data_IF_891672242847
#
_entry.id   IF_891672242847
#
_cell.length_a   1.000
_cell.length_b   1.000
_cell.length_c   1.000
_cell.angle_alpha   90.00
_cell.angle_beta   90.00
_cell.angle_gamma   90.00
#
_symmetry.space_group_name_H-M   'P 1'
#
loop_
_entity.id
_entity.type
_entity.pdbx_description
1 polymer ?
#
# COMPACT_ATOMS: atom_id res chain seq x y z
N UNK A 1 -4.02 27.61 15.54
CA UNK A 1 -4.54 26.30 15.13
C UNK A 1 -4.90 25.14 16.02
N UNK A 2 -6.24 24.67 16.13
CA UNK A 2 -5.84 23.54 16.87
C UNK A 2 -5.20 21.84 16.33
N UNK A 3 -4.34 21.61 17.08
CA UNK A 3 -3.81 20.80 16.88
C UNK A 3 -4.40 19.53 17.20
N UNK A 4 -3.80 18.72 15.81
CA UNK A 4 -4.39 17.14 15.93
C UNK A 4 -3.52 16.27 16.96
N UNK A 5 -4.69 15.42 17.72
CA UNK A 5 -4.10 14.81 18.87
C UNK A 5 -4.84 13.74 19.01
N UNK A 6 -6.14 13.65 18.28
CA UNK A 6 -7.32 11.99 18.84
C UNK A 6 -6.88 11.09 17.45
N UNK A 7 -6.49 10.00 17.35
CA UNK A 7 -6.08 8.91 16.84
C UNK A 7 -7.28 8.10 16.39
N UNK A 8 -7.04 7.26 15.66
CA UNK A 8 -8.07 5.96 15.25
C UNK A 8 -9.21 6.95 14.95
N UNK A 9 -8.96 7.92 13.87
CA UNK A 9 -10.03 9.18 13.04
C UNK A 9 -9.59 9.15 12.11
N UNK A 10 -10.81 9.40 11.37
CA UNK A 10 -10.68 10.13 9.69
C UNK A 10 -11.15 11.69 10.22
N UNK A 11 -10.73 12.55 9.44
CA UNK A 11 -10.90 14.05 9.79
C UNK A 11 -11.12 14.43 7.99
N UNK A 12 -13.03 14.89 8.34
CA UNK A 12 -13.39 15.63 6.85
C UNK A 12 -12.27 16.71 6.77
N UNK A 13 -11.20 17.19 5.94
CA UNK A 13 -10.62 17.81 5.51
C UNK A 13 -9.70 17.57 4.28
N UNK A 14 -9.56 18.88 3.78
CA UNK A 14 -8.24 18.93 3.11
C UNK A 14 -6.49 17.95 3.49
N UNK A 15 -5.97 17.60 2.52
CA UNK A 15 -4.81 16.54 3.22
C UNK A 15 -3.89 17.45 3.66
N UNK A 16 -3.55 18.46 3.25
CA UNK A 16 -2.60 19.28 3.39
C UNK A 16 -2.93 20.48 4.49
N UNK A 17 -4.46 20.76 4.62
CA UNK A 17 -4.88 21.79 6.20
C UNK A 17 -4.70 20.61 7.15
N UNK A 18 -5.04 19.43 7.14
CA UNK A 18 -4.61 18.42 8.02
C UNK A 18 -3.21 18.26 8.85
N UNK A 19 -2.93 17.85 7.29
CA UNK A 19 -0.80 17.56 7.61
C UNK A 19 -0.48 18.47 8.58
N UNK A 20 -1.01 20.16 8.05
CA UNK A 20 -0.30 21.18 8.98
C UNK A 20 -0.66 21.15 10.60
N UNK A 21 -1.56 20.55 10.74
CA UNK A 21 -2.67 20.83 11.99
C UNK A 21 -1.53 19.53 13.00
N UNK A 22 -0.54 18.53 11.92
CA UNK A 22 0.03 17.57 12.78
C UNK A 22 1.29 18.11 13.46
N UNK A 23 1.57 17.38 14.78
CA UNK A 23 3.35 17.32 15.16
C UNK A 23 3.99 16.95 14.05
N UNK A 24 4.96 17.95 14.22
CA UNK A 24 6.37 17.17 13.79
C UNK A 24 6.87 15.67 14.18
N UNK A 25 7.56 14.60 13.25
CA UNK A 25 8.03 13.60 13.80
C UNK A 25 7.44 12.87 14.67
N UNK A 26 6.44 12.74 14.44
CA UNK A 26 4.78 11.89 15.06
C UNK A 26 4.39 11.08 14.73
N UNK A 27 4.73 10.27 13.11
CA UNK A 27 4.29 9.64 12.04
C UNK A 27 5.25 8.20 11.76
N UNK A 28 4.87 7.10 11.91
CA UNK A 28 6.07 6.18 11.68
C UNK A 28 5.67 5.22 10.95
N UNK A 29 4.88 5.28 10.28
CA UNK A 29 4.06 4.91 8.39
C UNK A 29 3.33 5.94 7.72
N UNK A 30 3.17 5.96 7.07
CA UNK A 30 2.66 6.81 6.34
C UNK A 30 2.49 5.64 4.81
N UNK A 31 0.91 5.47 4.70
CA UNK A 31 0.73 4.63 3.26
C UNK A 31 -0.35 5.26 2.79
N UNK A 32 -0.14 5.39 1.56
CA UNK A 32 -1.23 6.20 0.93
C UNK A 32 -1.23 5.84 -0.84
N UNK A 33 -2.52 6.35 -1.51
CA UNK A 33 -2.42 5.97 -2.53
C UNK A 33 -3.32 7.61 -3.01
N UNK A 34 -2.24 8.59 -3.51
CA UNK A 34 -3.04 9.65 -4.49
C UNK A 34 -4.16 9.42 -5.11
N UNK A 35 -5.31 10.68 -5.72
CA UNK A 35 -5.88 10.45 -6.92
C UNK A 35 -4.71 10.68 -8.10
N UNK A 36 -4.85 9.80 -9.31
CA UNK A 36 -3.63 9.74 -9.88
C UNK A 36 -3.70 10.69 -11.01
N UNK A 37 -4.84 11.26 -11.08
CA UNK A 37 -4.64 12.51 -12.52
C UNK A 37 -4.87 11.93 -13.92
N UNK A 38 -5.94 11.03 -13.56
CA UNK A 38 -6.57 10.36 -14.99
C UNK A 38 -7.92 10.53 -15.14
N UNK A 39 -8.63 11.32 -14.65
CA UNK A 39 -9.89 11.69 -14.78
C UNK A 39 -10.80 10.98 -14.69
N UNK A 40 -10.67 9.92 -13.11
CA UNK A 40 -11.95 9.33 -12.57
C UNK A 40 -12.77 10.28 -11.84
N UNK A 41 -13.70 9.80 -11.85
CA UNK A 41 -14.72 11.24 -11.23
C UNK A 41 -15.13 10.54 -9.90
N UNK A 42 -14.32 11.64 -9.17
CA UNK A 42 -14.39 11.36 -7.31
C UNK A 42 -15.84 12.29 -6.98
N UNK A 43 -16.50 12.20 -6.12
CA UNK A 43 -17.60 12.90 -5.25
C UNK A 43 -17.51 14.56 -5.50
N UNK A 44 -16.29 14.70 -4.87
CA UNK A 44 -16.00 16.24 -4.63
C UNK A 44 -14.82 16.73 -4.98
N UNK A 45 -13.92 15.64 -5.82
CA UNK A 45 -12.37 16.52 -6.20
C UNK A 45 -12.77 16.02 -7.90
N UNK A 46 -12.00 16.98 -8.21
CA UNK A 46 -11.85 17.08 -9.72
C UNK A 46 -10.12 16.57 -10.31
N UNK A 47 -10.19 15.08 -10.55
CA UNK A 47 -9.17 14.68 -11.15
C UNK A 47 -8.75 14.99 -12.40
N UNK A 48 -8.54 16.19 -12.71
CA UNK A 48 -7.97 16.89 -14.29
C UNK A 48 -7.29 18.47 -13.91
N UNK A 49 -6.12 18.19 -13.24
CA UNK A 49 -5.00 19.12 -13.03
C UNK A 49 -4.53 19.17 -14.09
N UNK A 50 -3.74 20.33 -14.60
CA UNK A 50 -2.08 19.64 -15.77
C UNK A 50 -1.33 18.94 -14.64
N UNK A 51 -0.78 18.51 -15.84
CA UNK A 51 0.51 17.33 -15.21
C UNK A 51 1.67 18.27 -14.38
N UNK A 52 1.86 19.60 -14.61
CA UNK A 52 2.52 20.48 -13.53
C UNK A 52 2.25 20.71 -12.52
N UNK A 53 0.93 20.75 -12.15
CA UNK A 53 0.15 21.76 -11.29
C UNK A 53 -0.28 20.65 -10.66
N UNK A 54 -0.09 19.16 -10.61
CA UNK A 54 -0.28 17.96 -10.42
C UNK A 54 0.77 17.38 -9.28
N UNK A 55 1.62 17.76 -9.78
CA UNK A 55 3.23 17.70 -9.36
C UNK A 55 3.51 18.31 -8.33
N UNK A 56 2.85 19.76 -8.71
CA UNK A 56 3.32 20.57 -7.76
C UNK A 56 2.77 20.52 -6.17
N UNK A 57 1.49 20.20 -6.62
CA UNK A 57 0.16 19.25 -5.50
C UNK A 57 0.98 18.51 -4.51
N UNK A 58 1.52 17.57 -5.46
CA UNK A 58 2.12 16.57 -4.62
C UNK A 58 3.30 16.49 -3.94
N UNK A 59 3.96 17.25 -4.54
CA UNK A 59 5.70 17.74 -3.96
C UNK A 59 5.40 18.08 -2.56
N UNK A 60 4.53 19.45 -2.73
CA UNK A 60 4.05 20.09 -1.48
C UNK A 60 2.81 19.43 -0.36
N UNK A 61 2.48 18.08 -0.74
CA UNK A 61 1.75 17.42 0.07
C UNK A 61 3.14 16.36 0.60
N UNK A 62 4.24 15.86 -0.19
CA UNK A 62 4.93 15.22 0.20
C UNK A 62 6.58 15.85 1.10
N UNK A 63 6.20 17.28 1.48
CA UNK A 63 6.89 18.13 1.75
C UNK A 63 6.30 17.96 3.54
N UNK A 64 5.11 18.15 3.78
CA UNK A 64 4.39 18.27 5.15
C UNK A 64 4.31 16.91 5.48
N UNK A 65 4.29 15.61 4.40
CA UNK A 65 4.48 14.16 4.40
C UNK A 65 6.08 14.33 5.36
N UNK A 66 7.07 14.49 4.91
CA UNK A 66 8.71 14.66 5.39
C UNK A 66 8.38 15.22 6.59
N UNK A 67 7.55 16.41 7.02
CA UNK A 67 7.85 16.82 8.63
C UNK A 67 6.80 16.01 9.46
N UNK A 68 6.22 15.62 9.09
CA UNK A 68 5.77 14.99 10.13
C UNK A 68 6.13 13.12 10.14
N UNK A 69 6.60 13.00 9.41
CA UNK A 69 6.93 11.37 9.73
C UNK A 69 8.46 11.53 10.24
N UNK A 70 8.39 10.77 11.31
CA UNK A 70 10.03 9.96 11.90
C UNK A 70 11.06 10.18 11.07
N UNK A 71 11.97 10.05 12.10
CA UNK A 71 13.29 9.81 11.35
C UNK A 71 13.61 8.74 10.68
N UNK A 72 13.33 7.82 11.38
CA UNK A 72 13.17 6.02 11.07
C UNK A 72 11.97 5.38 10.35
N UNK A 73 11.06 6.88 10.21
CA UNK A 73 9.43 6.10 9.89
C UNK A 73 9.67 6.07 7.96
N UNK A 74 8.87 5.47 7.18
CA UNK A 74 8.62 4.85 5.88
C UNK A 74 7.40 5.19 5.42
N UNK A 75 7.92 5.97 4.32
CA UNK A 75 6.35 6.53 3.03
C UNK A 75 5.95 5.56 2.18
N UNK A 76 5.19 4.62 2.04
CA UNK A 76 4.91 4.07 1.03
C UNK A 76 3.97 4.77 0.14
N UNK A 77 3.86 4.61 -0.93
CA UNK A 77 3.52 5.73 -2.15
C UNK A 77 2.69 4.64 -3.01
N UNK A 78 1.72 3.90 -2.82
CA UNK A 78 1.15 3.37 -3.86
C UNK A 78 0.59 4.17 -5.26
N UNK A 79 1.50 4.40 -6.66
CA UNK A 79 0.85 4.89 -7.38
C UNK A 79 0.75 3.89 -9.03
N UNK A 80 -0.22 4.11 -9.59
CA UNK A 80 -0.61 3.13 -11.18
C UNK A 80 -0.04 4.48 -12.26
N UNK A 81 0.14 4.06 -13.16
CA UNK A 81 0.03 4.69 -14.55
C UNK A 81 -1.34 4.27 -15.46
N UNK A 82 -1.31 4.88 -16.23
CA UNK A 82 -2.62 4.48 -17.42
C UNK A 82 -1.45 4.29 -18.52
N UNK A 83 -2.66 3.57 -19.39
CA UNK A 83 -1.77 3.55 -21.20
C UNK A 83 -1.51 4.81 -22.00
N UNK A 84 -2.36 5.90 -21.32
CA UNK A 84 -2.39 7.19 -22.23
C UNK A 84 -1.26 8.28 -21.23
N UNK A 85 -0.96 7.93 -20.29
CA UNK A 85 0.04 8.22 -19.50
C UNK A 85 0.55 7.31 -18.59
N UNK A 86 1.71 6.89 -18.81
CA UNK A 86 2.47 5.83 -18.54
C UNK A 86 3.88 6.07 -17.52
N UNK A 87 3.66 7.45 -17.65
CA UNK A 87 5.25 7.82 -16.88
C UNK A 87 4.52 8.86 -15.81
N UNK A 88 3.72 8.34 -15.44
CA UNK A 88 2.98 9.29 -14.24
C UNK A 88 3.58 8.81 -12.88
N UNK A 89 3.91 7.69 -12.87
CA UNK A 89 4.25 7.23 -11.68
C UNK A 89 6.02 7.37 -11.32
N UNK A 90 6.61 7.78 -12.18
CA UNK A 90 7.55 7.72 -12.21
C UNK A 90 8.09 9.35 -12.34
N UNK A 91 7.08 10.36 -12.79
CA UNK A 91 7.19 11.40 -12.63
C UNK A 91 7.11 12.22 -11.03
N UNK A 92 5.90 11.18 -10.79
CA UNK A 92 5.65 11.72 -9.11
C UNK A 92 7.23 11.35 -8.16
N UNK A 93 7.68 10.11 -8.38
CA UNK A 93 8.70 9.60 -7.70
C UNK A 93 9.77 10.53 -7.86
N UNK A 94 10.12 11.12 -8.88
CA UNK A 94 10.91 11.99 -8.95
C UNK A 94 10.99 13.68 -8.70
N UNK A 95 9.36 13.75 -8.55
CA UNK A 95 9.27 14.90 -7.73
C UNK A 95 9.34 15.26 -6.36
N UNK A 96 9.77 13.80 -5.53
CA UNK A 96 10.14 13.64 -4.36
C UNK A 96 11.41 13.55 -4.03
N UNK A 97 12.52 13.36 -5.48
CA UNK A 97 13.76 13.13 -5.16
C UNK A 97 14.92 14.27 -4.11
N UNK A 98 14.17 15.35 -4.26
CA UNK A 98 15.05 16.55 -3.22
C UNK A 98 14.59 16.07 -1.57
N UNK A 99 13.30 15.54 -1.39
CA UNK A 99 12.68 15.46 0.11
C UNK A 99 13.16 14.34 0.07
N UNK A 100 13.13 13.04 -0.64
CA UNK A 100 13.28 11.50 0.37
C UNK A 100 14.23 10.65 -0.27
N UNK A 101 14.99 9.85 0.11
CA UNK A 101 15.28 8.73 -0.33
C UNK A 101 14.79 7.85 -0.96
N UNK A 102 14.97 7.50 -2.05
CA UNK A 102 14.11 6.36 -2.67
C UNK A 102 14.56 4.75 -1.97
N UNK A 103 14.25 4.19 -1.05
CA UNK A 103 14.70 3.15 -0.54
C UNK A 103 14.33 2.01 -1.09
N UNK A 104 13.36 1.43 -1.55
CA UNK A 104 13.00 0.51 -2.17
C UNK A 104 11.60 0.81 -3.02
N UNK A 105 12.05 0.32 -4.74
CA UNK A 105 10.50 0.52 -5.68
C UNK A 105 10.41 -1.36 -5.68
N UNK A 106 9.07 -1.16 -5.48
CA UNK A 106 8.04 -2.51 -4.77
C UNK A 106 7.18 -2.18 -5.87
N UNK A 107 7.16 -3.56 -6.76
CA UNK A 107 6.07 -3.87 -7.72
C UNK A 107 4.76 -4.46 -7.16
N UNK A 108 3.46 -4.04 -6.89
CA UNK A 108 2.18 -4.46 -6.60
C UNK A 108 2.14 -5.48 -8.30
N UNK A 109 1.78 -6.62 -7.75
CA UNK A 109 1.37 -7.23 -8.93
C UNK A 109 -0.30 -7.82 -8.52
N UNK A 110 -1.02 -7.27 -9.36
CA UNK A 110 -2.48 -7.31 -8.91
C UNK A 110 -2.97 -8.80 -9.87
N UNK A 111 -2.50 -9.08 -10.89
CA UNK A 111 -2.90 -10.51 -11.89
C UNK A 111 -1.60 -11.09 -12.36
N UNK A 112 -1.41 -12.27 -12.54
CA UNK A 112 -0.10 -13.23 -13.35
C UNK A 112 -1.19 -14.36 -14.24
N UNK A 113 -0.39 -15.03 -15.20
CA UNK A 113 -0.50 -16.04 -16.08
C UNK A 113 0.49 -16.46 -16.28
N UNK A 114 0.57 -17.93 -16.15
CA UNK A 114 2.24 -18.13 -16.11
C UNK A 114 1.67 -19.88 -16.81
N UNK A 115 1.88 -19.91 -18.32
CA UNK A 115 1.67 -21.47 -18.43
C UNK A 115 2.50 -22.64 -17.33
N UNK A 116 1.75 -23.84 -17.41
CA UNK A 116 2.33 -24.93 -16.70
C UNK A 116 3.41 -25.25 -17.25
N UNK A 117 3.96 -25.51 -18.40
CA UNK A 117 5.12 -26.06 -19.15
C UNK A 117 6.43 -25.26 -18.74
N UNK A 118 5.96 -23.78 -18.56
CA UNK A 118 7.17 -23.19 -17.87
C UNK A 118 7.47 -23.08 -16.31
N UNK A 119 6.56 -23.53 -15.49
CA UNK A 119 6.54 -23.96 -14.37
C UNK A 119 6.82 -25.23 -14.09
N UNK A 120 6.94 -26.00 -14.84
CA UNK A 120 6.73 -27.50 -14.39
C UNK A 120 8.41 -27.86 -13.44
N UNK A 121 9.14 -27.40 -15.02
CA UNK A 121 10.65 -27.31 -14.88
C UNK A 121 11.37 -26.70 -13.40
N UNK A 122 10.88 -25.77 -12.44
CA UNK A 122 11.48 -25.02 -11.51
C UNK A 122 10.49 -25.15 -10.25
N UNK A 123 9.17 -25.83 -11.09
CA UNK A 123 8.13 -26.03 -9.35
C UNK A 123 7.46 -26.93 -9.84
N UNK A 124 7.38 -27.86 -9.45
CA UNK A 124 6.68 -29.15 -9.82
C UNK A 124 4.83 -29.29 -9.72
N UNK A 125 5.09 -28.02 -10.40
CA UNK A 125 3.48 -27.91 -11.13
C UNK A 125 3.76 -28.41 -12.38
N UNK A 126 2.53 -28.77 -12.71
CA UNK A 126 1.58 -29.42 -14.36
C UNK A 126 1.17 -28.73 -14.70
N UNK A 127 0.21 -27.77 -13.96
CA UNK A 127 -0.89 -26.71 -14.47
C UNK A 127 -0.24 -25.51 -15.04
N UNK A 128 -1.56 -24.70 -15.67
CA UNK A 128 -1.24 -23.15 -15.50
C UNK A 128 -1.62 -22.59 -14.27
N UNK A 129 -1.19 -21.45 -14.28
CA UNK A 129 -1.20 -20.96 -12.85
C UNK A 129 -1.95 -19.31 -13.35
N UNK A 130 -3.33 -19.27 -13.05
CA UNK A 130 -3.77 -18.03 -14.17
C UNK A 130 -4.44 -17.40 -12.54
N UNK A 131 -4.33 -16.11 -12.04
CA UNK A 131 -4.58 -15.94 -10.49
C UNK A 131 -4.78 -14.00 -10.92
N UNK A 132 -5.96 -13.73 -10.54
CA UNK A 132 -5.90 -12.49 -10.43
C UNK A 132 -7.27 -11.93 -11.50
N UNK A 133 -7.63 -10.58 -11.70
CA UNK A 133 -8.72 -10.38 -12.75
C UNK A 133 -8.08 -9.45 -13.78
N UNK A 134 -8.53 -10.04 -15.09
CA UNK A 134 -8.01 -10.11 -15.95
C UNK A 134 -9.02 -9.26 -16.82
N UNK A 135 -9.14 -8.01 -16.88
CA UNK A 135 -10.13 -7.19 -17.65
C UNK A 135 -9.42 -6.92 -19.30
N UNK A 136 -10.02 -7.58 -20.33
CA UNK A 136 -9.54 -7.45 -21.81
C UNK A 136 -9.31 -6.11 -21.95
N UNK A 137 -7.84 -6.01 -22.28
CA UNK A 137 -7.41 -4.63 -23.18
C UNK A 137 -8.29 -4.63 -24.25
N UNK A 138 -8.98 -4.43 -25.20
CA UNK A 138 -9.29 -3.95 -26.88
C UNK A 138 -8.47 -3.13 -27.55
N UNK A 139 -7.29 -3.58 -27.32
CA UNK A 139 -5.94 -3.07 -28.46
C UNK A 139 -4.59 -3.54 -28.92
N UNK A 140 -5.02 -3.44 -29.74
CA UNK A 140 -3.32 -4.25 -30.45
C UNK A 140 -1.95 -3.44 -30.77
N UNK A 141 -1.74 -2.10 -29.53
CA UNK A 141 -0.88 -1.90 -29.34
C UNK A 141 -0.45 -1.19 -27.40
N UNK A 142 -1.40 -2.20 -26.75
CA UNK A 142 -1.36 -2.02 -25.26
C UNK A 142 -0.97 -3.16 -24.43
N UNK A 143 -0.40 -3.63 -23.49
CA UNK A 143 -0.79 -4.38 -22.45
C UNK A 143 -1.58 -4.49 -21.37
N UNK A 144 -2.02 -5.20 -21.01
CA UNK A 144 -3.04 -5.09 -19.86
C UNK A 144 -1.75 -4.60 -18.73
N UNK A 145 -2.20 -3.95 -17.93
CA UNK A 145 -1.32 -3.46 -16.82
C UNK A 145 -2.10 -4.08 -15.64
N UNK A 146 -0.98 -4.90 -15.36
CA UNK A 146 -1.25 -5.95 -14.01
C UNK A 146 -0.41 -5.39 -12.87
N UNK A 147 0.09 -4.50 -13.07
CA UNK A 147 1.11 -4.29 -11.37
C UNK A 147 0.96 -2.65 -11.43
N UNK A 148 1.28 -2.35 -10.35
CA UNK A 148 1.42 -0.70 -9.94
C UNK A 148 2.66 -0.71 -9.15
N UNK A 149 3.08 0.67 -8.89
CA UNK A 149 4.67 0.70 -7.56
C UNK A 149 3.72 0.96 -6.75
N UNK A 150 4.79 0.77 -5.66
CA UNK A 150 4.94 1.27 -4.31
C UNK A 150 6.42 1.60 -4.23
N UNK A 151 6.10 3.05 -4.19
CA UNK A 151 7.50 3.50 -3.88
C UNK A 151 7.65 3.72 -2.06
N UNK A 152 9.11 3.16 -1.68
CA UNK A 152 9.44 3.25 -0.10
C UNK A 152 10.41 4.11 0.13
N UNK A 153 9.77 5.66 0.17
CA UNK A 153 10.31 6.34 0.49
C UNK A 153 10.86 6.74 2.34
N UNK A 154 11.70 7.02 2.56
CA UNK A 154 12.52 7.22 3.71
C UNK A 154 13.75 8.28 3.69
N UNK A 155 13.61 8.92 5.10
CA UNK A 155 14.12 10.40 5.21
C UNK A 155 16.03 9.98 4.93
N UNK A 156 16.49 8.75 5.09
CA UNK A 156 17.86 8.38 5.15
C UNK A 156 18.39 7.89 3.83
N UNK A 157 17.16 6.72 3.49
CA UNK A 157 17.46 5.08 2.17
C UNK A 157 17.74 4.17 3.59
N UNK A 158 17.85 4.44 4.48
CA UNK A 158 18.58 3.26 5.92
C UNK A 158 17.80 2.56 7.09
N UNK A 159 16.75 2.90 6.83
CA UNK A 159 15.59 2.50 7.41
C UNK A 159 15.25 0.97 7.56
N UNK A 160 15.79 0.50 8.71
CA UNK A 160 15.54 -1.46 9.26
C UNK A 160 13.94 -1.48 8.44
N UNK A 161 14.12 -2.56 8.20
CA UNK A 161 13.06 -3.60 7.57
C UNK A 161 12.73 -4.81 8.35
N UNK A 162 11.48 -5.45 8.13
CA UNK A 162 10.96 -6.66 8.86
C UNK A 162 10.85 -7.07 7.69
N UNK A 163 11.94 -7.53 6.70
CA UNK A 163 11.42 -8.68 5.94
C UNK A 163 10.63 -9.52 5.90
N UNK A 164 10.84 -10.39 7.05
CA UNK A 164 10.64 -11.82 7.40
C UNK A 164 8.94 -11.71 8.36
N UNK A 165 8.48 -10.50 8.54
CA UNK A 165 6.90 -10.20 8.77
C UNK A 165 6.02 -10.39 8.04
N UNK A 166 6.41 -9.94 6.95
CA UNK A 166 5.80 -10.26 4.95
C UNK A 166 6.75 -11.55 4.32
N UNK A 167 7.50 -12.10 5.17
CA UNK A 167 8.27 -13.51 4.28
C UNK A 167 7.41 -14.25 3.58
N UNK A 168 8.13 -14.95 2.80
CA UNK A 168 7.43 -16.14 2.13
C UNK A 168 7.98 -17.55 2.50
N UNK A 169 7.59 -18.81 2.19
CA UNK A 169 8.40 -19.97 2.64
C UNK A 169 9.18 -20.31 1.75
N UNK A 170 10.35 -20.87 2.75
CA UNK A 170 11.59 -21.76 1.83
C UNK A 170 10.72 -22.91 0.98
N UNK A 171 10.97 -22.61 -0.86
CA UNK A 171 10.86 -23.76 -1.62
C UNK A 171 11.26 -24.81 -1.50
N UNK A 172 12.61 -25.15 -1.25
CA UNK A 172 13.76 -25.85 -0.69
C UNK A 172 13.99 -25.89 0.99
N UNK A 173 13.23 -26.27 1.54
CA UNK A 173 13.60 -26.66 3.14
C UNK A 173 14.76 -26.85 3.80
N UNK A 174 15.88 -27.44 2.68
CA UNK A 174 17.27 -27.56 3.35
C UNK A 174 18.13 -26.18 3.84
N UNK A 175 17.43 -25.06 2.84
CA UNK A 175 17.86 -24.17 2.97
C UNK A 175 17.71 -22.95 4.32
N UNK A 176 17.05 -23.61 5.30
CA UNK A 176 16.67 -22.79 6.37
C UNK A 176 17.41 -23.43 7.13
N UNK A 177 18.13 -23.80 7.33
CA UNK A 177 19.40 -24.34 7.97
C UNK A 177 21.10 -23.72 7.29
N UNK A 178 20.53 -23.45 5.98
CA UNK A 178 22.00 -23.61 5.21
C UNK A 178 21.95 -21.71 5.18
N UNK A 179 20.57 -21.23 4.95
CA UNK A 179 20.70 -19.31 6.09
C UNK A 179 20.76 -18.93 6.93
N UNK A 180 20.67 -19.69 7.57
CA UNK A 180 20.41 -19.76 9.28
C UNK A 180 19.29 -18.87 9.12
N UNK A 181 18.04 -19.02 8.92
CA UNK A 181 16.58 -18.50 9.07
C UNK A 181 17.01 -18.25 10.12
N UNK A 182 16.38 -17.01 10.88
CA UNK A 182 16.21 -16.46 12.02
C UNK A 182 15.22 -17.27 12.72
N UNK A 183 15.55 -17.86 13.51
CA UNK A 183 14.70 -19.16 14.83
C UNK A 183 14.30 -20.13 14.17
N UNK A 184 15.22 -20.05 13.20
CA UNK A 184 14.80 -21.76 12.38
C UNK A 184 13.08 -21.44 11.65
N UNK A 185 12.75 -19.97 11.47
CA UNK A 185 11.79 -19.78 10.70
C UNK A 185 11.52 -20.16 9.31
N UNK A 186 10.63 -20.83 8.82
CA UNK A 186 10.44 -21.84 7.28
C UNK A 186 9.61 -20.19 6.92
N UNK A 187 10.61 -18.68 7.08
CA UNK A 187 10.49 -17.65 6.20
C UNK A 187 11.73 -17.22 5.56
N UNK A 188 11.72 -16.63 4.45
CA UNK A 188 13.04 -15.93 3.92
C UNK A 188 11.83 -14.32 3.24
N UNK A 189 12.95 -13.71 2.65
CA UNK A 189 12.62 -12.39 2.49
C UNK A 189 11.71 -12.73 0.58
N UNK A 190 10.30 -11.82 0.29
CA UNK A 190 10.34 -11.84 -0.72
C UNK A 190 10.07 -11.44 -1.73
N UNK A 191 11.35 -10.32 -1.52
CA UNK A 191 11.52 -9.44 -2.16
C UNK A 191 10.80 -8.26 -2.66
N UNK A 192 11.31 -7.87 -3.40
CA UNK A 192 10.30 -6.23 -4.00
C UNK A 192 9.14 -6.61 -5.43
N UNK A 193 9.15 -7.83 -4.98
CA UNK A 193 7.40 -7.65 -6.38
C UNK A 193 6.78 -8.94 -5.26
N UNK A 194 5.75 -7.62 -5.04
CA UNK A 194 4.55 -8.71 -3.97
C UNK A 194 3.26 -8.50 -5.06
N UNK A 195 2.66 -10.02 -4.62
CA UNK A 195 1.45 -10.54 -6.10
C UNK A 195 0.46 -10.40 -4.52
N UNK A 196 -0.42 -9.67 -5.14
CA UNK A 196 -1.73 -9.33 -4.12
C UNK A 196 -2.82 -9.10 -5.18
N UNK A 197 -3.48 -10.38 -5.38
CA UNK A 197 -4.78 -10.43 -6.28
C UNK A 197 -5.64 -9.36 -5.72
N UNK A 198 -5.95 -8.94 -6.77
CA UNK A 198 -7.27 -8.10 -7.01
C UNK A 198 -8.57 -8.66 -6.41
N UNK A 199 -9.56 -8.37 -5.38
CA UNK A 199 -10.42 -8.67 -5.06
C UNK A 199 -11.83 -8.93 -5.84
N UNK A 200 -11.94 -9.87 -6.23
CA UNK A 200 -13.67 -9.86 -7.39
C UNK A 200 -14.66 -9.22 -6.81
N UNK A 201 -15.08 -8.18 -7.03
CA UNK A 201 -16.31 -7.07 -6.21
C UNK A 201 -17.73 -7.84 -7.16
N UNK A 202 -18.94 -8.52 -6.66
CA UNK A 202 -19.33 -9.02 -7.26
C UNK A 202 -20.65 -7.74 -7.28
N UNK A 203 -20.11 -6.68 -6.45
CA UNK A 203 -20.98 -5.68 -6.53
C UNK A 203 -20.81 -4.81 -6.53
N UNK A 204 -21.90 -3.46 -7.10
CA UNK A 204 -21.12 -1.80 -7.07
C UNK A 204 -20.25 -1.09 -6.32
N UNK A 205 -19.04 -1.00 -6.94
CA UNK A 205 -17.95 -0.20 -6.13
C UNK A 205 -18.18 1.41 -5.50
N UNK A 206 -18.39 1.20 -4.36
CA UNK A 206 -18.82 2.96 -3.68
C UNK A 206 -17.81 3.68 -3.64
N UNK A 207 -16.37 3.31 -4.14
CA UNK A 207 -15.39 4.25 -4.44
C UNK A 207 -14.38 3.50 -5.28
N UNK A 208 -14.23 4.27 -6.45
CA UNK A 208 -13.76 4.11 -8.16
C UNK A 208 -11.84 3.10 -8.03
N UNK A 209 -11.56 3.67 -7.50
CA UNK A 209 -9.69 3.06 -6.96
C UNK A 209 -10.13 2.54 -5.59
N UNK A 210 -9.60 1.67 -4.87
CA UNK A 210 -9.19 1.14 -3.66
C UNK A 210 -8.08 -0.01 -3.99
N UNK A 211 -7.16 0.29 -3.45
CA UNK A 211 -6.09 -1.42 -3.15
C UNK A 211 -6.84 -2.17 -2.20
N UNK A 212 -6.59 -3.43 -2.01
CA UNK A 212 -6.90 -4.17 -1.51
C UNK A 212 -5.83 -4.50 0.36
N UNK A 213 -6.70 -4.56 1.36
CA UNK A 213 -6.35 -4.25 2.65
C UNK A 213 -4.65 -4.95 2.75
N UNK A 214 -4.87 -5.80 2.24
CA UNK A 214 -3.48 -6.61 2.45
C UNK A 214 -2.39 -5.89 2.03
N UNK A 215 -2.32 -4.55 1.05
CA UNK A 215 -0.94 -3.79 1.03
C UNK A 215 -0.71 -3.42 1.79
N UNK A 216 -1.44 -2.35 2.48
CA UNK A 216 -1.12 -1.46 3.73
C UNK A 216 -0.87 -2.28 5.27
N UNK A 217 -1.15 -3.52 4.89
CA UNK A 217 -1.25 -4.63 6.00
C UNK A 217 0.64 -4.68 5.67
N UNK A 218 0.51 -5.27 4.54
CA UNK A 218 2.17 -5.53 4.54
C UNK A 218 3.12 -4.18 4.47
N UNK A 219 3.03 -3.31 4.50
CA UNK A 219 3.95 -2.03 4.24
C UNK A 219 3.78 -1.86 5.87
N UNK A 220 2.94 -2.07 6.51
CA UNK A 220 3.16 -1.84 7.93
C UNK A 220 4.28 -2.90 8.50
N UNK A 221 3.33 -3.86 7.91
CA UNK A 221 4.65 -5.25 8.88
C UNK A 221 5.75 -5.21 8.30
N UNK A 222 5.83 -4.50 6.92
CA UNK A 222 7.91 -4.44 6.60
C UNK A 222 8.53 -3.30 7.15
N UNK A 223 7.80 -2.42 7.57
CA UNK A 223 8.54 -1.04 8.12
C UNK A 223 8.87 -1.96 9.77
N UNK A 224 7.89 -2.56 10.62
CA UNK A 224 7.96 -3.79 11.74
C UNK A 224 6.86 -3.20 12.62
N UNK A 225 6.23 -3.70 12.82
CA UNK A 225 4.50 -4.05 13.73
C UNK A 225 5.31 -3.44 15.45
N UNK A 226 6.73 -3.96 15.42
CA UNK A 226 6.48 -3.46 17.29
C UNK A 226 7.63 -1.80 17.09
N UNK A 227 7.75 -1.44 16.13
CA UNK A 227 8.33 0.14 15.93
C UNK A 227 6.66 1.02 15.18
N UNK A 228 5.69 0.42 15.23
CA UNK A 228 4.78 1.17 14.72
C UNK A 228 3.80 1.77 15.69
N UNK A 229 3.65 2.73 15.63
CA UNK A 229 2.48 3.31 16.66
C UNK A 229 1.37 4.20 16.13
N UNK A 230 1.61 4.46 15.01
CA UNK A 230 0.58 6.20 14.35
C UNK A 230 1.27 5.70 12.57
N UNK A 231 -0.23 5.12 12.04
CA UNK A 231 0.14 5.32 10.45
C UNK A 231 -0.71 6.30 10.23
N UNK A 232 -0.53 6.87 9.07
CA UNK A 232 -0.90 8.07 8.17
C UNK A 232 -1.08 7.96 7.06
N UNK A 233 -2.52 8.12 6.43
CA UNK A 233 -3.33 8.05 5.32
C UNK A 233 -3.58 9.45 4.85
N UNK A 234 -2.96 10.60 4.35
CA UNK A 234 -3.46 11.46 3.65
C UNK A 234 -4.71 11.71 2.70
N UNK A 235 -4.88 10.54 2.17
CA UNK A 235 -6.17 10.63 1.18
C UNK A 235 -6.80 9.25 1.62
N UNK A 236 -7.39 9.05 2.54
CA UNK A 236 -8.01 7.76 3.24
C UNK A 236 -8.71 6.94 2.58
N UNK A 237 -9.91 8.14 1.64
CA UNK A 237 -10.79 7.50 0.86
C UNK A 237 -11.61 6.31 1.90
N UNK A 238 -12.62 5.30 1.14
CA UNK A 238 -13.28 4.42 2.38
C UNK A 238 -12.66 3.75 3.68
N UNK A 239 -10.95 3.94 3.53
CA UNK A 239 -10.34 3.61 4.98
C UNK A 239 -10.20 2.36 4.84
N UNK A 240 -9.56 1.79 3.84
CA UNK A 240 -8.42 0.65 3.98
C UNK A 240 -7.40 0.59 4.46
N UNK A 241 -6.89 1.57 4.09
CA UNK A 241 -5.38 1.87 5.44
C UNK A 241 -5.85 2.07 6.96
N UNK A 242 -7.59 2.66 7.33
CA UNK A 242 -7.53 2.35 8.84
C UNK A 242 -8.00 1.32 9.03
N UNK A 243 -8.79 0.14 8.33
CA UNK A 243 -8.80 -1.07 8.27
C UNK A 243 -7.84 -1.90 8.84
N UNK A 244 -6.67 -2.11 8.30
CA UNK A 244 -5.36 -2.40 8.32
C UNK A 244 -4.91 -2.15 9.37
N UNK A 245 -4.85 -0.80 9.90
CA UNK A 245 -4.28 -0.67 11.20
C UNK A 245 -4.98 -1.17 12.30
N UNK A 246 -6.53 -1.17 12.20
CA UNK A 246 -7.47 -1.90 13.26
C UNK A 246 -6.96 -3.19 13.24
N UNK A 247 -6.92 -4.39 12.48
CA UNK A 247 -6.58 -5.55 12.27
C UNK A 247 -5.04 -5.96 12.91
N UNK A 248 -4.35 -4.58 12.98
CA UNK A 248 -2.71 -5.44 13.30
C UNK A 248 -2.82 -4.62 14.89
N UNK A 249 -4.04 -4.12 15.21
CA UNK A 249 -3.80 -2.90 16.32
C UNK A 249 -2.71 -2.04 16.08
N UNK A 250 -2.81 -0.80 15.22
CA UNK A 250 -1.85 0.16 15.36
C UNK A 250 -2.42 1.45 14.98
N UNK A 251 -2.51 2.76 15.64
CA UNK A 251 -3.32 3.62 15.41
C UNK A 251 -3.15 4.26 14.36
N UNK A 252 -4.04 5.40 13.81
CA UNK A 252 -4.16 5.44 12.50
C UNK A 252 -4.67 7.02 12.77
N UNK A 253 -4.13 8.33 11.87
CA UNK A 253 -4.63 8.96 11.51
C UNK A 253 -5.44 9.10 9.77
N UNK A 254 -6.49 9.50 9.79
CA UNK A 254 -6.57 9.81 7.70
C UNK A 254 -7.70 11.10 7.69
N UNK A 255 -6.73 11.78 6.49
CA UNK A 255 -7.65 12.85 6.02
C UNK A 255 -8.22 12.79 4.74
N UNK A 256 -9.65 13.00 4.67
CA UNK A 256 -11.11 12.27 3.30
C UNK A 256 -11.50 13.78 2.82
N UNK A 257 -11.61 14.26 2.64
CA UNK A 257 -12.73 15.38 1.56
C UNK A 257 -14.34 15.03 1.35
N UNK A 258 -14.07 13.67 1.30
CA UNK A 258 -15.95 13.49 0.74
C UNK A 258 -16.97 12.45 2.44
N UNK A 259 -17.56 13.28 2.39
CA UNK A 259 -18.18 12.70 4.04
C UNK A 259 -18.96 11.64 3.78
N UNK A 260 -19.28 10.95 2.24
CA UNK A 260 -19.71 9.96 1.93
C UNK A 260 -18.53 8.81 2.34
N UNK A 261 -17.35 9.25 1.71
CA UNK A 261 -16.38 7.77 1.72
C UNK A 261 -16.13 7.48 3.25
N UNK A 262 -16.06 8.95 3.89
CA UNK A 262 -16.14 8.45 5.43
C UNK A 262 -16.83 8.01 6.19
N UNK A 263 -17.98 7.99 5.67
CA UNK A 263 -19.45 7.13 6.20
C UNK A 263 -19.04 5.46 5.76
N UNK A 264 -19.18 5.24 4.76
CA UNK A 264 -18.32 3.93 3.93
C UNK A 264 -17.10 3.34 4.98
N UNK A 265 -15.93 4.20 5.20
CA UNK A 265 -14.83 4.02 5.74
C UNK A 265 -15.50 2.99 7.41
N UNK A 266 -15.76 4.80 8.08
CA UNK A 266 -16.74 4.19 9.42
C UNK A 266 -17.48 3.05 9.07
N UNK A 267 -18.05 2.38 8.71
CA UNK A 267 -18.87 1.35 8.38
C UNK A 267 -17.87 0.27 8.45
N UNK A 268 -16.93 0.16 7.80
CA UNK A 268 -15.94 -1.16 7.55
C UNK A 268 -14.65 -0.94 8.68
N UNK A 269 -14.79 -0.21 9.33
CA UNK A 269 -13.51 -0.65 10.08
C UNK A 269 -14.09 -0.76 11.27
N UNK A 270 -13.50 -2.41 12.43
CA UNK A 270 -14.33 -3.03 13.05
C UNK A 270 -14.10 -2.17 13.89
N UNK A 271 -15.52 -2.29 14.88
CA UNK A 271 -15.63 -2.23 16.41
C UNK A 271 -14.96 -2.97 17.19
N UNK A 272 -14.10 -2.20 17.95
CA UNK A 272 -13.26 -2.19 19.23
C UNK A 272 -11.96 -3.26 18.58
N UNK A 273 -10.89 -2.96 19.46
CA UNK A 273 -9.66 -3.64 19.23
C UNK A 273 -9.95 -5.12 19.14
N UNK A 274 -9.12 -5.72 18.19
CA UNK A 274 -9.15 -7.48 17.98
C UNK A 274 -7.75 -7.95 18.96
N UNK A 275 -8.79 -8.27 20.08
CA UNK A 275 -7.63 -9.39 20.79
C UNK A 275 -6.97 -10.34 20.17
N UNK A 276 -5.74 -10.45 19.51
CA UNK A 276 -5.07 -11.28 19.04
C UNK A 276 -5.28 -12.62 19.66
N UNK A 277 -6.30 -13.40 19.05
CA UNK A 277 -6.38 -15.38 19.39
C UNK A 277 -5.07 -14.92 18.65
N UNK A 278 -4.54 -15.87 19.47
CA UNK A 278 -3.02 -16.64 18.97
C UNK A 278 -3.40 -17.74 17.85
N UNK A 279 -3.24 -17.34 16.80
CA UNK A 279 -3.73 -18.48 15.49
C UNK A 279 -2.94 -19.81 15.65
N UNK A 280 -3.35 -20.35 16.36
CA UNK A 280 -3.13 -22.16 16.27
C UNK A 280 -3.39 -22.79 14.79
N UNK A 281 -2.69 -22.84 13.99
CA UNK A 281 -2.48 -23.13 12.69
C UNK A 281 -3.64 -23.88 12.64
N UNK A 282 -4.49 -23.09 11.28
CA UNK A 282 -5.03 -23.89 10.15
C UNK A 282 -4.54 -23.97 9.03
N UNK A 283 -3.86 -24.92 7.68
CA UNK A 283 -3.49 -24.82 7.04
C UNK A 283 -4.45 -24.64 6.24
N UNK A 284 -5.15 -23.74 5.24
CA UNK A 284 -5.49 -23.67 4.05
C UNK A 284 -5.17 -24.26 2.67
N UNK A 285 -4.98 -25.20 2.68
CA UNK A 285 -4.34 -26.20 1.21
C UNK A 285 -5.15 -27.14 1.38
N UNK A 286 -6.39 -27.53 0.80
CA UNK A 286 -7.42 -28.57 0.33
C UNK A 286 -8.50 -28.20 -0.29
N UNK A 287 -9.06 -28.24 -1.74
CA UNK A 287 -9.65 -28.42 -2.77
C UNK A 287 -9.60 -27.47 -3.84
#
# INVERSE_FOLDING_TARGET
MTEITEVNRIYQMDCLAGLKKMKDNSVDVIVTSPPYNIGIQYNTYEDKKSEQEYLDWLHKVAIECKRVMKDDGSFFLNIGGTLTNPWIPMKVALAFEDLFALQNMIHWIKSIAIPGEQVKKYAKFDKDIAVGHYKPVNSQRFHHDCHEFIFHFTKTGTVKLDKIAIGVPYQDKSNIKRWKSPNGSDKRDRGNTWFIPYETIQDSRPHPAVFPTKLPEMCILDHGLDRTSLVLDPFMGIGTTAVACARLGVNYIGFEIDPTYIDIANARIPCGGIKTESNSGESFLAS
#
